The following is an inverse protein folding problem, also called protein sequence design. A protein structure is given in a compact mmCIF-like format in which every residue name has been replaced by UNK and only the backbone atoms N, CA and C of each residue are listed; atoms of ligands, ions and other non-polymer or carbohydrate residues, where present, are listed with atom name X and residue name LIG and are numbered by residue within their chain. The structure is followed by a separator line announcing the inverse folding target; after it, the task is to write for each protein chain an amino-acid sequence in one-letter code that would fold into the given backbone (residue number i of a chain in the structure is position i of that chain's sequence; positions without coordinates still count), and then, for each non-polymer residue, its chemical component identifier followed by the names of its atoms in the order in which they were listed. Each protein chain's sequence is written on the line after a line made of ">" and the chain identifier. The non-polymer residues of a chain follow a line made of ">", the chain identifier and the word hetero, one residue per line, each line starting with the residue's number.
data_IF_621048783214
#
_entry.id   IF_621048783214
#
_cell.length_a   1.000
_cell.length_b   1.000
_cell.length_c   1.000
_cell.angle_alpha   90.00
_cell.angle_beta   90.00
_cell.angle_gamma   90.00
#
_symmetry.space_group_name_H-M   'P 1'
#
loop_
_entity.id
_entity.type
_entity.pdbx_description
1 polymer ?
#
# COMPACT_ATOMS: atom_id res chain seq x y z
N UNK A 1 15.74 2.26 -4.34
CA UNK A 1 14.25 2.62 -3.99
C UNK A 1 14.04 2.49 -2.92
N UNK A 2 14.78 1.66 -1.46
CA UNK A 2 14.91 1.95 -0.39
C UNK A 2 15.26 2.91 0.17
N UNK A 3 15.82 4.07 -0.54
CA UNK A 3 16.46 5.54 0.13
C UNK A 3 15.05 6.06 -0.37
N UNK A 4 14.81 6.30 -1.31
CA UNK A 4 13.68 7.05 -1.73
C UNK A 4 12.37 6.67 -0.98
N UNK A 5 11.87 5.63 -0.58
CA UNK A 5 11.06 5.05 0.26
C UNK A 5 11.08 5.94 1.89
N UNK A 6 12.20 5.60 2.12
CA UNK A 6 12.83 5.80 3.49
C UNK A 6 13.24 7.82 3.74
N UNK A 7 13.77 7.88 2.41
CA UNK A 7 13.84 9.88 2.63
C UNK A 7 13.20 10.56 2.23
N UNK A 8 11.83 10.30 1.20
CA UNK A 8 11.18 10.85 0.80
C UNK A 8 9.89 10.83 1.34
N UNK A 9 9.35 9.93 0.81
CA UNK A 9 8.04 9.16 1.40
C UNK A 9 7.37 8.91 2.39
N UNK A 10 8.08 8.13 3.07
CA UNK A 10 7.76 7.86 4.99
C UNK A 10 7.97 9.16 5.79
N UNK A 11 8.42 10.31 5.25
CA UNK A 11 8.87 11.68 5.96
C UNK A 11 7.17 12.26 6.12
N UNK A 12 6.53 12.53 5.19
CA UNK A 12 5.59 13.16 4.40
C UNK A 12 4.20 12.89 5.41
N UNK A 13 4.24 13.52 6.60
CA UNK A 13 2.61 13.62 7.26
C UNK A 13 1.40 14.34 6.74
N UNK A 14 0.26 13.65 6.32
CA UNK A 14 -0.90 13.99 5.89
C UNK A 14 -2.37 13.79 6.90
N UNK A 15 -2.88 15.42 6.69
CA UNK A 15 -3.84 15.28 7.98
C UNK A 15 -4.87 14.64 7.46
N UNK A 16 -5.12 13.32 6.69
CA UNK A 16 -5.98 12.58 5.84
C UNK A 16 -5.71 12.00 4.63
N UNK A 17 -6.22 10.98 4.33
CA UNK A 17 -6.37 9.92 3.56
C UNK A 17 -6.77 10.36 2.37
N UNK A 18 -6.04 10.58 1.47
CA UNK A 18 -6.74 10.91 -0.58
C UNK A 18 -5.31 11.51 -1.46
N UNK A 19 -6.09 11.60 -2.40
CA UNK A 19 -5.11 11.84 -3.35
C UNK A 19 -4.62 13.87 -2.90
N UNK A 20 -3.44 14.45 -3.27
CA UNK A 20 -3.33 15.28 -3.06
C UNK A 20 -3.53 16.21 -4.62
N UNK A 21 -4.01 17.66 -3.82
CA UNK A 21 -4.57 18.66 -4.54
C UNK A 21 -3.55 19.71 -4.16
N UNK A 22 -2.73 20.27 -5.39
CA UNK A 22 -1.93 21.66 -5.37
C UNK A 22 -2.72 22.52 -4.94
N UNK A 23 -2.36 24.00 -4.50
CA UNK A 23 -2.96 24.59 -3.83
C UNK A 23 -2.27 25.92 -4.27
N UNK A 24 -0.88 26.18 -4.41
CA UNK A 24 -0.17 26.73 -4.68
C UNK A 24 1.59 25.86 -5.48
N UNK A 25 2.37 26.79 -5.79
CA UNK A 25 3.56 26.34 -6.53
C UNK A 25 4.09 25.39 -5.42
N UNK A 26 3.90 25.48 -4.25
CA UNK A 26 4.73 24.49 -2.78
C UNK A 26 4.07 23.99 -2.06
N UNK A 27 2.66 24.23 -1.63
CA UNK A 27 1.64 23.97 -1.04
C UNK A 27 0.51 22.96 -1.58
N UNK A 28 0.61 21.69 -0.95
CA UNK A 28 -0.18 20.47 -1.22
C UNK A 28 -1.53 20.33 -0.29
N UNK A 29 -2.42 20.22 -0.69
CA UNK A 29 -3.21 19.75 0.65
C UNK A 29 -3.97 18.06 0.28
N UNK A 30 -5.01 17.76 1.26
CA UNK A 30 -5.23 16.14 0.62
C UNK A 30 -6.80 17.02 0.39
N UNK A 31 -7.37 16.56 -1.00
CA UNK A 31 -8.56 17.27 -1.18
C UNK A 31 -9.54 16.35 -1.59
N UNK A 32 -9.41 15.37 -2.75
CA UNK A 32 -9.83 13.80 -3.36
C UNK A 32 -9.85 12.60 -2.75
N UNK A 33 -10.71 11.40 -3.24
CA UNK A 33 -10.87 10.59 -2.76
C UNK A 33 -9.21 9.85 -2.90
N UNK A 34 -8.79 8.99 -2.58
CA UNK A 34 -7.54 8.39 -2.64
C UNK A 34 -7.41 7.83 -4.14
N UNK A 35 -6.68 7.44 -5.03
CA UNK A 35 -6.56 6.83 -6.13
C UNK A 35 -5.42 6.02 -6.12
N UNK A 36 -6.18 4.92 -5.96
CA UNK A 36 -4.98 3.31 -5.91
C UNK A 36 -5.15 2.68 -7.08
N UNK A 37 -4.08 1.96 -7.57
CA UNK A 37 -4.41 1.10 -8.33
C UNK A 37 -5.24 -0.02 -8.40
N UNK A 38 -5.97 -0.55 -7.40
CA UNK A 38 -6.81 -1.21 -7.10
C UNK A 38 -8.32 -0.73 -7.58
N UNK A 39 -8.35 0.72 -6.75
CA UNK A 39 -9.69 0.65 -7.50
C UNK A 39 -9.35 1.34 -8.66
N UNK A 40 -8.46 1.59 -9.19
CA UNK A 40 -8.66 2.03 -10.65
C UNK A 40 -9.21 0.24 -11.31
N UNK A 41 -8.50 -0.76 -11.63
CA UNK A 41 -8.52 -2.32 -11.87
C UNK A 41 -10.26 -2.76 -11.49
N UNK A 42 -10.49 -2.38 -10.52
CA UNK A 42 -11.77 -2.64 -10.20
C UNK A 42 -13.13 -2.05 -11.09
N UNK A 43 -12.68 -1.12 -11.47
CA UNK A 43 -13.39 -0.24 -12.38
C UNK A 43 -13.03 -0.86 -14.17
N UNK A 44 -11.96 -0.83 -14.28
CA UNK A 44 -11.82 -0.91 -15.40
C UNK A 44 -11.80 -2.61 -16.05
N UNK A 45 -11.53 -3.30 -14.90
CA UNK A 45 -11.61 -4.89 -15.39
C UNK A 45 -12.96 -5.91 -14.58
N UNK A 46 -13.24 -5.14 -13.18
CA UNK A 46 -13.57 -5.48 -12.67
C UNK A 46 -14.94 -5.60 -12.41
N UNK A 47 -15.80 -4.81 -13.46
CA UNK A 47 -16.98 -4.26 -13.86
C UNK A 47 -17.80 -3.73 -13.02
N UNK A 48 -16.84 -3.06 -11.80
CA UNK A 48 -17.32 -2.13 -10.66
C UNK A 48 -17.70 -0.58 -11.28
N UNK A 49 -19.11 -0.10 -10.96
CA UNK A 49 -19.33 0.80 -11.53
C UNK A 49 -18.50 2.13 -10.65
N UNK A 50 -18.19 3.20 -11.37
CA UNK A 50 -17.37 4.06 -10.41
C UNK A 50 -18.12 5.52 -9.45
N UNK A 51 -19.26 4.83 -9.75
CA UNK A 51 -20.53 5.64 -8.58
C UNK A 51 -20.18 4.89 -6.90
N UNK A 52 -19.51 4.04 -7.44
CA UNK A 52 -19.53 2.97 -5.92
C UNK A 52 -18.42 3.28 -5.55
N UNK A 53 -17.03 3.75 -6.42
CA UNK A 53 -16.04 4.27 -5.50
C UNK A 53 -16.11 5.41 -4.43
N UNK A 54 -15.46 5.38 -3.46
CA UNK A 54 -15.45 6.54 -2.41
C UNK A 54 -14.74 7.94 -3.24
N UNK A 55 -16.01 9.48 -3.25
CA UNK A 55 -15.81 10.32 -3.60
C UNK A 55 -14.92 11.51 -2.93
N UNK A 56 -15.05 11.49 -2.11
CA UNK A 56 -14.24 12.26 -0.89
C UNK A 56 -12.55 12.08 -0.37
N UNK A 57 -12.02 12.88 -0.11
CA UNK A 57 -10.61 11.90 1.01
C UNK A 57 -11.40 11.82 2.33
N UNK A 58 -10.68 11.00 3.47
CA UNK A 58 -11.19 10.71 4.62
C UNK A 58 -9.96 11.07 5.56
N UNK A 59 -10.65 11.46 7.11
CA UNK A 59 -10.07 11.70 7.70
C UNK A 59 -9.59 10.90 8.64
N UNK A 60 -10.11 9.65 8.66
CA UNK A 60 -9.28 8.64 9.72
C UNK A 60 -8.86 6.88 8.80
N UNK A 61 -7.85 6.65 9.29
CA UNK A 61 -7.48 5.41 8.94
C UNK A 61 -8.42 4.29 9.06
N UNK A 62 -9.35 4.32 10.15
CA UNK A 62 -10.37 2.93 10.38
C UNK A 62 -11.39 3.54 9.25
N UNK A 63 -11.95 4.46 8.90
CA UNK A 63 -12.84 4.61 7.78
C UNK A 63 -12.31 4.52 6.64
N UNK A 64 -10.70 4.41 6.26
CA UNK A 64 -10.92 4.35 4.78
C UNK A 64 -10.49 2.77 4.77
N UNK A 65 -10.30 2.01 6.30
CA UNK A 65 -10.39 0.38 6.25
C UNK A 65 -11.75 -0.47 5.74
N UNK A 66 -12.75 0.56 6.60
CA UNK A 66 -13.63 -0.19 6.59
C UNK A 66 -14.77 0.51 5.34
N UNK A 67 -14.66 1.11 4.38
CA UNK A 67 -14.81 1.62 2.80
C UNK A 67 -13.81 1.03 1.72
N UNK A 68 -12.74 0.24 2.46
CA UNK A 68 -12.11 -0.47 1.48
C UNK A 68 -12.43 -2.38 1.73
N UNK A 69 -13.12 -2.24 2.96
CA UNK A 69 -14.01 -3.75 3.08
C UNK A 69 -15.27 -3.79 2.47
N UNK A 70 -16.00 -2.34 2.20
CA UNK A 70 -17.16 -2.34 1.71
C UNK A 70 -17.06 -2.30 0.47
N UNK A 71 -15.99 -1.96 -0.30
CA UNK A 71 -15.70 -2.18 -1.41
C UNK A 71 -15.54 -3.21 -2.39
N UNK A 72 -14.44 -3.65 -1.49
CA UNK A 72 -14.29 -5.20 -2.29
C UNK A 72 -15.97 -6.31 -1.59
N UNK A 73 -16.62 -6.00 -0.51
CA UNK A 73 -18.05 -6.55 -0.90
C UNK A 73 -19.30 -6.22 -1.75
N UNK A 74 -18.76 -5.14 -2.46
CA UNK A 74 -19.90 -4.13 -3.62
C UNK A 74 -18.82 -4.89 -4.86
N UNK A 75 -17.78 -4.94 -4.97
CA UNK A 75 -17.17 -5.62 -6.13
C UNK A 75 -17.59 -7.22 -6.07
N UNK A 76 -17.54 -8.00 -5.16
CA UNK A 76 -18.21 -9.20 -5.05
C UNK A 76 -19.93 -9.19 -5.27
N UNK A 77 -20.64 -8.80 -4.87
CA UNK A 77 -21.62 -8.50 -5.17
C UNK A 77 -22.28 -8.41 -6.65
N UNK A 78 -21.43 -7.46 -7.73
CA UNK A 78 -21.48 -7.33 -9.38
C UNK A 78 -20.55 -7.86 -9.98
N UNK A 79 -19.76 -8.91 -9.45
CA UNK A 79 -18.89 -9.72 -10.80
C UNK A 79 -20.44 -10.80 -10.95
N UNK A 80 -20.39 -10.86 -11.87
CA UNK A 80 -21.53 -11.66 -12.71
C UNK A 80 -21.41 -13.11 -13.29
N UNK A 81 -19.88 -13.06 -13.68
CA UNK A 81 -19.25 -14.47 -14.04
C UNK A 81 -17.93 -14.46 -13.89
N UNK A 82 -17.91 -15.91 -13.53
CA UNK A 82 -16.63 -16.99 -12.85
C UNK A 82 -16.15 -16.49 -12.01
N UNK A 83 -17.01 -15.53 -10.66
CA UNK A 83 -16.32 -15.25 -9.63
C UNK A 83 -15.96 -15.75 -8.81
N UNK A 84 -16.41 -17.04 -8.26
CA UNK A 84 -15.92 -18.50 -8.00
C UNK A 84 -15.82 -19.48 -8.75
N UNK A 85 -14.13 -19.84 -8.55
CA UNK A 85 -13.82 -21.57 -9.41
C UNK A 85 -13.95 -22.76 -8.67
N UNK A 86 -13.78 -22.65 -7.49
CA UNK A 86 -14.14 -23.06 -5.99
C UNK A 86 -14.40 -22.66 -5.14
N UNK A 87 -15.20 -23.71 -3.94
CA UNK A 87 -16.02 -23.35 -3.03
C UNK A 87 -15.11 -22.51 -1.93
N UNK A 88 -13.83 -23.01 -1.66
CA UNK A 88 -13.48 -21.98 -0.59
C UNK A 88 -12.39 -21.02 -1.29
N UNK A 89 -12.38 -20.43 -2.15
CA UNK A 89 -11.87 -19.36 -2.76
C UNK A 89 -13.56 -18.54 -2.36
N UNK A 90 -14.47 -18.90 -2.63
CA UNK A 90 -15.30 -18.09 -2.13
C UNK A 90 -15.73 -17.68 -0.76
N UNK A 91 -15.40 -18.43 0.04
CA UNK A 91 -15.24 -18.57 1.23
C UNK A 91 -14.11 -17.11 1.45
N UNK A 92 -13.09 -17.55 1.26
CA UNK A 92 -11.74 -16.32 1.37
C UNK A 92 -12.16 -15.07 1.21
N UNK A 93 -12.98 -14.82 -0.27
CA UNK A 93 -13.66 -13.95 -0.61
C UNK A 93 -14.76 -13.14 -0.14
N UNK A 94 -15.31 -14.15 0.46
CA UNK A 94 -16.71 -13.20 1.58
C UNK A 94 -16.24 -12.73 2.51
N UNK A 95 -15.32 -13.83 3.59
CA UNK A 95 -14.72 -13.74 5.12
C UNK A 95 -13.41 -12.73 5.31
N UNK A 96 -13.18 -12.60 3.82
CA UNK A 96 -11.55 -11.43 4.56
C UNK A 96 -12.26 -9.87 4.51
N UNK A 97 -13.01 -9.40 3.71
CA UNK A 97 -13.64 -8.08 4.12
C UNK A 97 -14.14 -7.53 5.09
N UNK A 98 -14.97 -8.48 5.89
CA UNK A 98 -15.59 -8.90 7.28
C UNK A 98 -14.50 -8.91 8.23
N UNK A 99 -13.60 -9.65 8.19
CA UNK A 99 -12.55 -9.78 9.06
C UNK A 99 -11.93 -8.22 9.25
N UNK A 100 -11.56 -7.88 8.07
CA UNK A 100 -10.54 -6.29 8.09
C UNK A 100 -11.74 -5.60 8.10
N UNK A 101 -13.01 -5.16 8.39
CA UNK A 101 -13.82 -4.11 9.09
C UNK A 101 -13.66 -4.59 10.21
N UNK A 102 -13.98 -6.37 10.93
CA UNK A 102 -13.77 -6.27 12.19
C UNK A 102 -12.77 -6.15 13.12
N UNK A 103 -11.49 -6.50 12.02
CA UNK A 103 -9.96 -5.77 12.64
C UNK A 103 -10.17 -4.37 12.66
N UNK A 104 -10.32 -3.34 11.97
CA UNK A 104 -10.16 -2.05 11.92
C UNK A 104 -11.26 -1.38 12.94
N UNK A 105 -12.00 -2.08 13.45
CA UNK A 105 -13.23 -1.71 14.64
C UNK A 105 -13.06 -1.93 16.05
N UNK A 106 -12.13 -3.33 15.96
CA UNK A 106 -11.41 -3.53 16.92
C UNK A 106 -9.87 -3.35 17.59
N UNK A 107 -9.57 -1.78 16.69
CA UNK A 107 -8.32 -1.50 16.25
C UNK A 107 -6.61 -2.57 16.95
N UNK A 108 -7.30 -3.72 16.18
CA UNK A 108 -6.38 -4.62 16.03
C UNK A 108 -5.23 -4.54 14.44
N UNK A 109 -5.61 -4.29 13.51
CA UNK A 109 -4.94 -3.13 12.08
C UNK A 109 -3.74 -2.74 12.48
N UNK A 110 -4.02 -2.11 13.35
CA UNK A 110 -2.94 -1.17 14.18
C UNK A 110 -2.35 -2.40 15.30
N UNK A 111 -0.96 -1.99 14.75
CA UNK A 111 0.00 -2.59 15.50
C UNK A 111 0.04 -1.51 17.01
N UNK A 112 0.44 -2.62 18.17
CA UNK A 112 0.31 -2.07 19.27
C UNK A 112 1.42 -0.61 19.87
N UNK A 113 2.71 -0.73 19.20
CA UNK A 113 3.30 0.02 18.76
C UNK A 113 3.26 1.53 17.62
N UNK A 114 2.57 1.20 16.92
CA UNK A 114 1.77 2.07 15.81
C UNK A 114 0.35 2.41 16.33
N UNK A 115 0.20 2.74 17.66
CA UNK A 115 -1.55 2.49 18.10
C UNK A 115 -1.39 4.48 18.37
N UNK A 116 -0.19 5.23 18.31
CA UNK A 116 0.13 6.53 18.45
C UNK A 116 0.19 7.21 16.83
N UNK A 117 0.90 6.21 16.18
CA UNK A 117 1.13 6.23 14.60
C UNK A 117 -0.37 5.97 13.88
N UNK A 118 -1.57 5.63 14.64
CA UNK A 118 -2.68 5.39 13.78
C UNK A 118 -3.62 6.69 12.96
N UNK A 119 -2.90 7.58 13.60
CA UNK A 119 -3.19 9.06 12.74
C UNK A 119 -2.20 9.74 11.77
N UNK A 120 -0.96 8.86 11.88
CA UNK A 120 -0.05 9.21 10.64
C UNK A 120 -0.01 8.83 9.15
N UNK A 121 -0.27 9.81 8.40
CA UNK A 121 -0.76 8.95 6.84
C UNK A 121 0.49 9.50 6.42
N UNK A 122 1.26 8.63 5.43
CA UNK A 122 2.20 8.71 4.95
C UNK A 122 1.85 8.76 3.27
N UNK A 123 2.48 9.13 2.79
CA UNK A 123 2.23 9.42 1.08
C UNK A 123 3.11 8.30 0.80
N UNK A 124 2.14 7.26 -0.42
CA UNK A 124 2.06 6.19 -0.58
C UNK A 124 2.18 5.93 -1.90
N UNK A 125 2.75 5.25 -3.09
CA UNK A 125 2.72 5.06 -4.20
C UNK A 125 2.29 3.35 -4.18
N UNK A 126 1.58 2.94 -5.22
CA UNK A 126 0.74 1.88 -5.08
C UNK A 126 1.77 1.30 -6.50
N UNK A 127 2.75 1.95 -6.98
CA UNK A 127 2.84 1.52 -8.72
C UNK A 127 4.37 2.16 -8.73
N UNK A 128 4.90 2.08 -7.62
CA UNK A 128 6.70 2.50 -7.20
C UNK A 128 7.60 1.40 -7.78
N UNK A 129 6.85 0.30 -8.81
CA UNK A 129 8.03 -0.72 -9.84
C UNK A 129 9.54 0.07 -9.78
N UNK A 130 10.69 -1.10 -10.25
CA UNK A 130 12.05 0.04 -10.45
C UNK A 130 11.34 0.43 -12.28
N UNK A 131 10.52 -0.15 -12.79
CA UNK A 131 10.43 0.50 -14.40
C UNK A 131 10.01 2.21 -14.10
N UNK A 132 9.87 3.01 -13.27
CA UNK A 132 9.21 3.90 -13.05
C UNK A 132 10.43 4.49 -12.57
N UNK A 133 11.95 3.89 -12.11
CA UNK A 133 12.61 4.95 -11.75
C UNK A 133 13.50 5.38 -12.88
N UNK A 134 13.91 6.31 -12.87
CA UNK A 134 14.94 6.47 -13.54
C UNK A 134 16.14 6.87 -13.89
N UNK A 135 16.89 6.35 -13.91
CA UNK A 135 18.74 6.12 -13.97
C UNK A 135 19.69 7.05 -14.98
N UNK A 136 20.50 7.80 -14.56
CA UNK A 136 21.62 8.12 -15.64
C UNK A 136 22.59 7.22 -15.50
N UNK A 137 23.60 7.40 -16.60
CA UNK A 137 24.52 6.87 -17.32
C UNK A 137 25.53 6.38 -16.25
N UNK A 138 25.64 6.71 -14.72
CA UNK A 138 26.46 6.41 -13.40
C UNK A 138 25.45 5.91 -12.59
N UNK A 139 24.46 4.72 -12.97
CA UNK A 139 22.82 4.34 -12.30
C UNK A 139 22.59 5.10 -11.34
N UNK A 140 22.55 6.24 -11.06
CA UNK A 140 21.81 7.31 -10.31
C UNK A 140 20.71 7.44 -10.46
N UNK A 141 19.70 7.36 -9.12
CA UNK A 141 18.67 7.84 -9.32
C UNK A 141 18.26 9.51 -10.07
N UNK A 142 17.98 9.92 -11.47
CA UNK A 142 17.81 11.23 -11.53
C UNK A 142 16.29 11.57 -11.70
N UNK A 143 15.04 10.48 -11.42
CA UNK A 143 14.26 11.01 -11.87
C UNK A 143 13.08 9.93 -10.94
N UNK A 144 11.45 10.16 -10.67
CA UNK A 144 10.48 9.06 -10.95
C UNK A 144 9.45 9.55 -11.75
N UNK A 145 9.03 8.51 -12.34
CA UNK A 145 7.96 9.02 -13.67
C UNK A 145 6.55 8.15 -13.47
N UNK A 146 5.42 7.94 -13.45
CA UNK A 146 4.04 7.32 -13.00
C UNK A 146 4.36 7.13 -12.18
N UNK A 147 3.72 8.42 -11.40
CA UNK A 147 3.26 8.60 -10.19
C UNK A 147 1.64 8.93 -9.97
N UNK A 148 0.78 8.60 -10.70
CA UNK A 148 -0.49 8.60 -11.12
C UNK A 148 -1.59 8.01 -9.74
N UNK A 149 -0.73 6.53 -9.00
CA UNK A 149 -1.51 6.37 -8.06
C UNK A 149 -0.65 6.02 -7.04
N UNK A 150 -0.47 7.87 -6.49
CA UNK A 150 0.21 8.34 -5.60
C UNK A 150 -0.96 9.04 -4.37
N UNK A 151 -0.81 8.50 -3.12
CA UNK A 151 -2.11 8.91 -2.33
C UNK A 151 -1.39 9.14 -1.04
N UNK A 152 -2.15 9.75 0.42
CA UNK A 152 -2.20 9.61 1.23
C UNK A 152 -2.69 8.55 2.20
N UNK A 153 -1.91 7.66 2.50
CA UNK A 153 -2.33 6.53 2.88
C UNK A 153 -1.85 5.87 4.48
N UNK A 154 -2.53 5.19 5.41
CA UNK A 154 -2.16 4.75 6.74
C UNK A 154 -1.11 4.62 6.80
N UNK A 155 -0.41 4.60 7.89
CA UNK A 155 0.79 3.72 8.07
C UNK A 155 0.59 2.08 8.03
N UNK A 156 -0.04 1.68 8.29
CA UNK A 156 -0.21 -0.10 8.45
C UNK A 156 0.04 -0.40 6.69
N UNK A 157 -0.85 0.41 5.68
CA UNK A 157 -0.66 0.35 4.02
C UNK A 157 0.67 0.32 3.65
N UNK A 158 1.58 1.63 4.05
CA UNK A 158 2.69 1.91 3.48
C UNK A 158 3.70 1.07 4.31
N UNK A 159 3.55 0.39 5.31
CA UNK A 159 4.41 -0.41 5.58
C UNK A 159 3.98 -1.65 5.12
N UNK A 160 3.08 -2.31 4.45
CA UNK A 160 3.14 -3.30 3.78
C UNK A 160 4.00 -4.39 3.09
N UNK A 161 4.50 -5.09 3.11
CA UNK A 161 5.38 -5.41 2.32
C UNK A 161 4.65 -5.51 0.50
N UNK A 162 5.75 -4.64 -0.56
CA UNK A 162 5.26 -3.97 -1.37
C UNK A 162 4.89 -5.09 -2.35
N UNK A 163 3.87 -5.13 -3.58
CA UNK A 163 3.55 -6.42 -4.50
C UNK A 163 4.64 -5.68 -5.50
N UNK A 164 4.95 -4.29 -5.76
CA UNK A 164 5.36 -4.52 -7.09
C UNK A 164 7.41 -4.63 -6.78
N UNK A 165 7.23 -5.23 -5.63
CA UNK A 165 8.83 -5.70 -5.55
C UNK A 165 9.29 -6.83 -7.01
N UNK A 166 8.18 -7.34 -7.42
CA UNK A 166 8.66 -8.31 -8.56
C UNK A 166 7.47 -7.22 -9.27
N UNK A 167 8.17 -7.30 -10.79
CA UNK A 167 8.05 -6.17 -11.43
C UNK A 167 6.65 -6.74 -13.02
N UNK A 168 6.57 -8.73 -12.33
CA UNK A 168 5.23 -9.02 -13.24
C UNK A 168 4.18 -9.04 -11.68
N UNK A 169 3.07 -9.30 -12.24
CA UNK A 169 2.11 -9.30 -11.63
C UNK A 169 1.23 -10.71 -11.31
N UNK A 170 0.93 -11.30 -9.83
CA UNK A 170 0.77 -12.74 -9.99
C UNK A 170 -0.03 -13.49 -10.70
N UNK A 171 -0.71 -12.94 -11.59
CA UNK A 171 -2.09 -13.42 -12.72
C UNK A 171 -1.06 -13.52 -14.21
N UNK A 172 0.20 -13.00 -14.63
CA UNK A 172 0.94 -13.91 -15.52
C UNK A 172 2.07 -14.55 -15.05
N UNK A 173 1.93 -14.80 -13.80
CA UNK A 173 2.87 -15.76 -13.45
C UNK A 173 2.96 -17.07 -13.88
N UNK A 174 3.73 -17.64 -14.64
CA UNK A 174 3.52 -18.92 -15.49
C UNK A 174 3.64 -20.17 -14.10
N UNK A 175 4.49 -20.35 -13.38
CA UNK A 175 4.08 -21.26 -12.27
C UNK A 175 3.07 -21.31 -11.06
N UNK A 176 2.44 -19.81 -11.23
CA UNK A 176 1.08 -20.05 -10.36
C UNK A 176 1.61 -18.87 -8.96
N UNK A 177 0.41 -18.94 -8.05
CA UNK A 177 0.51 -18.04 -7.37
C UNK A 177 1.62 -18.66 -5.63
N UNK A 178 1.73 -20.13 -5.73
CA UNK A 178 3.19 -20.52 -5.04
C UNK A 178 4.35 -20.28 -5.30
N UNK A 179 4.82 -20.43 -6.68
CA UNK A 179 5.96 -19.88 -7.08
C UNK A 179 6.26 -18.47 -7.06
N UNK A 180 4.96 -17.38 -7.07
CA UNK A 180 4.96 -16.32 -6.96
C UNK A 180 5.41 -15.65 -5.21
N UNK A 181 4.60 -16.26 -4.43
CA UNK A 181 5.09 -16.23 -2.82
C UNK A 181 6.72 -16.51 -2.56
N UNK A 182 7.24 -17.42 -3.31
CA UNK A 182 8.49 -18.55 -3.22
C UNK A 182 9.16 -16.95 -3.29
N UNK A 183 9.25 -16.53 -4.36
CA UNK A 183 10.42 -15.49 -5.45
C UNK A 183 9.95 -14.39 -4.44
N UNK A 184 8.89 -13.83 -3.73
CA UNK A 184 8.08 -12.58 -3.72
C UNK A 184 9.12 -12.65 -2.05
N UNK A 185 8.99 -13.47 -1.32
CA UNK A 185 9.71 -13.82 -0.10
C UNK A 185 11.16 -13.50 -0.03
N UNK A 186 11.92 -14.34 -0.60
CA UNK A 186 12.86 -14.15 -0.74
C UNK A 186 13.39 -12.74 -1.75
N UNK A 187 12.82 -12.15 -2.47
CA UNK A 187 13.07 -10.23 -2.82
C UNK A 187 12.65 -9.42 -1.75
N UNK A 188 11.74 -10.05 -1.16
CA UNK A 188 11.59 -9.39 0.14
C UNK A 188 12.82 -8.86 1.23
N UNK A 189 13.17 -10.29 1.57
CA UNK A 189 13.73 -10.46 2.59
C UNK A 189 15.51 -9.74 2.28
N UNK A 190 15.69 -9.69 0.89
CA UNK A 190 16.88 -8.84 0.25
C UNK A 190 16.57 -7.41 0.19
N UNK A 191 15.19 -7.19 0.18
CA UNK A 191 14.52 -5.68 -0.07
C UNK A 191 15.21 -5.43 1.78
N UNK A 192 13.99 -5.95 2.63
CA UNK A 192 14.23 -5.72 3.95
C UNK A 192 15.79 -5.52 4.41
N UNK A 193 16.95 -6.49 4.02
CA UNK A 193 18.58 -6.58 4.19
C UNK A 193 18.75 -4.65 4.12
N UNK A 194 18.47 -4.46 2.90
CA UNK A 194 18.84 -2.76 2.39
C UNK A 194 18.30 -1.53 2.98
N UNK A 195 17.07 -1.67 3.14
CA UNK A 195 16.24 -1.18 3.44
C UNK A 195 17.10 -0.72 5.10
N UNK A 196 17.10 -1.79 6.03
CA UNK A 196 18.16 -2.17 7.40
C UNK A 196 18.93 -1.29 7.55
N UNK A 197 19.72 -1.28 6.51
CA UNK A 197 21.35 -0.75 6.24
C UNK A 197 21.43 1.09 5.71
N UNK A 198 19.91 0.62 5.47
CA UNK A 198 19.55 2.58 4.90
C UNK A 198 19.60 2.72 6.40
N UNK A 199 18.47 2.57 7.30
CA UNK A 199 17.57 2.82 8.17
C UNK A 199 18.68 3.09 9.32
N UNK A 200 19.39 2.02 9.54
CA UNK A 200 20.57 2.06 10.47
C UNK A 200 21.75 3.39 10.34
N UNK A 201 22.00 4.25 8.88
CA UNK A 201 22.83 4.63 8.66
C UNK A 201 22.15 5.93 8.97
N UNK A 202 20.99 6.30 8.19
CA UNK A 202 20.15 7.33 8.57
C UNK A 202 20.09 7.65 10.26
N UNK A 203 19.68 7.10 11.21
CA UNK A 203 19.67 6.70 12.66
C UNK A 203 21.03 7.37 12.88
N UNK A 204 22.27 6.73 12.54
CA UNK A 204 23.39 7.35 12.76
C UNK A 204 23.94 8.51 12.65
N UNK A 205 23.27 9.22 11.19
CA UNK A 205 23.05 10.56 10.84
C UNK A 205 22.44 11.39 11.86
N UNK A 206 21.37 10.92 12.42
CA UNK A 206 20.24 11.90 13.33
C UNK A 206 18.59 12.40 12.25
N UNK A 207 19.18 11.96 11.43
CA UNK A 207 18.03 12.13 9.87
C UNK A 207 16.58 11.06 9.83
N UNK A 208 16.92 10.00 11.07
CA UNK A 208 15.73 9.24 11.07
C UNK A 208 15.59 9.04 12.34
N UNK A 209 14.16 8.89 12.83
CA UNK A 209 13.83 8.30 14.32
C UNK A 209 13.13 7.31 14.18
N UNK A 210 13.14 6.63 15.25
CA UNK A 210 12.94 4.92 15.40
C UNK A 210 11.52 4.75 15.01
N UNK A 211 10.02 5.92 15.35
CA UNK A 211 8.73 5.63 14.46
C UNK A 211 8.54 6.01 13.12
N UNK A 212 9.91 5.92 12.73
CA UNK A 212 10.06 6.35 11.30
C UNK A 212 10.51 5.00 10.60
N UNK A 213 11.25 4.20 11.22
CA UNK A 213 11.42 2.66 10.39
C UNK A 213 10.00 1.84 9.97
N UNK A 214 10.25 1.45 8.54
CA UNK A 214 9.82 0.72 7.72
C UNK A 214 9.96 -1.17 8.04
N UNK A 215 11.09 -1.21 8.44
CA UNK A 215 11.84 -2.62 8.15
C UNK A 215 10.98 -3.28 9.29
N UNK A 216 10.75 -3.13 10.12
CA UNK A 216 10.24 -3.40 11.71
C UNK A 216 9.10 -4.45 11.81
N UNK A 217 7.78 -3.04 11.22
CA UNK A 217 6.43 -3.31 10.67
C UNK A 217 6.48 -4.12 9.68
N UNK A 218 6.75 -3.81 8.47
CA UNK A 218 7.12 -4.69 7.31
C UNK A 218 7.51 -6.61 7.41
N UNK A 219 8.16 -6.56 8.28
CA UNK A 219 8.53 -7.98 8.64
C UNK A 219 7.74 -8.60 9.71
N UNK A 220 6.94 -8.00 10.46
CA UNK A 220 6.48 -8.34 11.49
C UNK A 220 4.83 -8.47 10.79
N UNK A 221 4.06 -7.84 9.82
CA UNK A 221 3.29 -7.73 8.87
C UNK A 221 3.34 -8.82 7.89
N UNK A 222 5.05 -9.68 7.54
CA UNK A 222 4.98 -10.34 6.79
C UNK A 222 4.47 -12.07 7.36
N UNK A 223 5.15 -11.84 8.81
CA UNK A 223 5.21 -13.04 9.55
C UNK A 223 3.28 -13.11 10.37
N UNK A 224 2.96 -12.18 10.22
CA UNK A 224 1.59 -12.52 11.35
C UNK A 224 0.88 -12.74 9.97
N UNK A 225 1.07 -12.17 8.31
CA UNK A 225 0.11 -12.67 8.07
C UNK A 225 -0.97 -11.82 7.77
N UNK A 226 -1.22 -10.56 8.44
CA UNK A 226 -2.20 -9.62 8.59
C UNK A 226 -1.52 -8.34 8.02
N UNK A 227 -2.40 -8.10 7.01
CA UNK A 227 -2.04 -6.48 6.29
C UNK A 227 -2.74 -5.75 6.68
#
# INVERSE_FOLDING_TARGET
>A
MADILLQQLSKLYLPGVGSLEQIDDFTFKVAHRPLSIHMNELVRVGTLLRSKLQNSAVESSSFSFDALADLHMDHLTHQRNDAVKYAPGCQRKKNSPAAVSRLSRENQLATPSLSQCSRILKLWCDDFKPSNVLLNENLQIVGLIDLEFTYAAPTEISSAPPWWLLNEQIEYWPDGIEAWMKVHDYRLQTFLKVLIKHEDALLRYGRLEEDQMLSGPMREKQRSGIF
#
